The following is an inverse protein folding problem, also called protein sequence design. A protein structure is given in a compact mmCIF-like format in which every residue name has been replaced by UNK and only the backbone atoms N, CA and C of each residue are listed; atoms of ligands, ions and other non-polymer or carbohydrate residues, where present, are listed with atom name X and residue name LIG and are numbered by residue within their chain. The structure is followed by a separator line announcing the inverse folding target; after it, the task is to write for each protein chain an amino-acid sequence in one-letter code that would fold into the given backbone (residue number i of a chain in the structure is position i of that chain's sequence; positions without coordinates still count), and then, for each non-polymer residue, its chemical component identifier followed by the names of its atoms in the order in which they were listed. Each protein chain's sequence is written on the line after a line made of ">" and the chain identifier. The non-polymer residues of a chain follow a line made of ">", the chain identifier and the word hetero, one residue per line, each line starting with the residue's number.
data_IF_177295850159
#
_entry.id   IF_177295850159
#
_cell.length_a   1.000
_cell.length_b   1.000
_cell.length_c   1.000
_cell.angle_alpha   90.00
_cell.angle_beta   90.00
_cell.angle_gamma   90.00
#
_symmetry.space_group_name_H-M   'P 1'
#
loop_
_entity.id
_entity.type
_entity.pdbx_description
1 polymer ?
#
# COMPACT_ATOMS: atom_id res chain seq x y z
N UNK A 1 8.10 15.38 -9.46
CA UNK A 1 7.63 13.85 -9.36
C UNK A 1 6.18 13.38 -8.58
N UNK A 2 5.43 12.58 -9.52
CA UNK A 2 4.13 12.41 -8.72
C UNK A 2 3.85 11.00 -7.91
N UNK A 3 3.77 10.96 -6.81
CA UNK A 3 3.83 9.71 -5.83
C UNK A 3 1.56 9.53 -6.07
N UNK A 4 1.84 8.22 -6.24
CA UNK A 4 -0.05 7.75 -6.02
C UNK A 4 0.09 6.89 -5.04
N UNK A 5 -0.82 6.24 -4.29
CA UNK A 5 -1.23 5.48 -3.38
C UNK A 5 -2.22 4.75 -3.27
N UNK A 6 -2.70 3.45 -3.39
CA UNK A 6 -4.31 2.79 -3.83
C UNK A 6 -4.16 1.72 -3.00
N UNK A 7 -5.04 1.40 -2.24
CA UNK A 7 -5.09 -0.32 -1.99
C UNK A 7 -5.59 -0.68 -2.95
N UNK A 8 -5.39 -1.57 -3.75
CA UNK A 8 -5.92 -2.09 -4.95
C UNK A 8 -7.53 -2.56 -4.91
N UNK A 9 -7.24 -3.68 -3.54
CA UNK A 9 -8.33 -4.47 -3.25
C UNK A 9 -8.04 -6.33 -3.56
N UNK A 10 -7.09 -6.66 -3.92
CA UNK A 10 -6.67 -7.50 -4.96
C UNK A 10 -6.66 -7.52 -6.71
N UNK A 11 -7.19 -6.23 -6.64
CA UNK A 11 -7.50 -5.69 -7.92
C UNK A 11 -9.16 -6.77 -8.15
N UNK A 12 -9.68 -6.56 -7.41
CA UNK A 12 -11.44 -6.57 -7.53
C UNK A 12 -12.50 -6.03 -8.38
N UNK A 13 -11.61 -5.00 -8.38
CA UNK A 13 -12.14 -3.94 -9.91
C UNK A 13 -10.99 -3.50 -10.81
N UNK A 14 -10.31 -4.69 -11.54
CA UNK A 14 -9.26 -4.56 -11.95
C UNK A 14 -9.72 -3.84 -13.60
N UNK A 15 -10.95 -4.24 -14.06
CA UNK A 15 -11.74 -3.72 -15.36
C UNK A 15 -11.50 -1.88 -15.16
N UNK A 16 -11.68 -1.20 -13.73
CA UNK A 16 -11.25 -0.21 -13.43
C UNK A 16 -10.12 0.11 -13.52
N UNK A 17 -9.48 -0.45 -12.72
CA UNK A 17 -7.74 -0.52 -11.75
C UNK A 17 -6.81 -0.29 -12.84
N UNK A 18 -6.68 -1.38 -13.70
CA UNK A 18 -5.97 -1.28 -14.92
C UNK A 18 -6.16 -0.08 -16.07
N UNK A 19 -6.83 0.61 -16.88
CA UNK A 19 -6.76 1.88 -17.35
C UNK A 19 -6.77 3.22 -16.67
N UNK A 20 -6.58 2.98 -15.46
CA UNK A 20 -6.41 4.35 -14.26
C UNK A 20 -4.66 4.31 -14.27
N UNK A 21 -4.37 2.93 -13.91
CA UNK A 21 -3.00 2.98 -13.55
C UNK A 21 -1.91 3.58 -14.93
N UNK A 22 -2.82 3.01 -16.10
CA UNK A 22 -1.86 3.34 -16.91
C UNK A 22 -2.02 4.97 -17.63
N UNK A 23 -3.09 5.78 -17.09
CA UNK A 23 -3.21 7.15 -17.33
C UNK A 23 -3.21 7.75 -15.91
N UNK A 24 -2.73 6.99 -14.34
CA UNK A 24 -2.73 8.24 -13.67
C UNK A 24 -1.63 8.92 -13.60
N UNK A 25 -0.55 8.66 -14.14
CA UNK A 25 0.44 9.06 -14.40
C UNK A 25 2.07 9.83 -13.22
N UNK A 26 1.55 7.88 -12.35
CA UNK A 26 2.31 8.36 -11.38
C UNK A 26 3.89 8.22 -11.65
N UNK A 27 4.80 8.74 -11.30
CA UNK A 27 6.19 8.28 -11.32
C UNK A 27 6.74 7.71 -9.84
N UNK A 28 6.03 6.94 -9.14
CA UNK A 28 5.77 6.11 -8.40
C UNK A 28 4.50 5.70 -7.90
N UNK A 29 3.98 4.39 -7.88
CA UNK A 29 3.13 3.70 -7.71
C UNK A 29 2.66 2.98 -6.60
N UNK A 30 2.19 3.18 -5.54
CA UNK A 30 2.43 2.41 -4.24
C UNK A 30 0.94 1.50 -4.19
N UNK A 31 0.90 0.31 -4.35
CA UNK A 31 -0.45 -0.29 -4.05
C UNK A 31 -0.21 -1.36 -2.67
N UNK A 32 -1.19 -1.42 -2.25
CA UNK A 32 -1.20 -2.25 -1.00
C UNK A 32 -2.52 -3.74 -1.70
N UNK A 33 -2.79 -4.44 -0.75
CA UNK A 33 -3.20 -5.85 -1.26
C UNK A 33 -2.98 -6.30 -2.58
N UNK A 34 -1.40 -6.27 -2.89
CA UNK A 34 -1.50 -6.93 -4.05
C UNK A 34 -1.06 -8.62 -3.98
N UNK A 35 -1.57 -9.17 -5.06
CA UNK A 35 -1.51 -10.06 -5.13
C UNK A 35 -0.20 -11.14 -5.82
N UNK A 36 0.23 -12.37 -5.91
CA UNK A 36 1.28 -12.99 -6.45
C UNK A 36 1.05 -13.88 -6.65
N UNK A 37 1.10 -15.22 -7.94
CA UNK A 37 0.76 -16.24 -7.95
C UNK A 37 1.54 -16.42 -9.42
N UNK A 38 3.05 -16.71 -9.47
CA UNK A 38 3.49 -16.66 -10.54
C UNK A 38 3.35 -17.53 -11.77
N UNK A 39 3.27 -17.12 -13.09
CA UNK A 39 3.00 -18.15 -14.17
C UNK A 39 0.87 -18.53 -14.12
N UNK A 40 0.35 -18.03 -12.97
CA UNK A 40 -1.27 -18.11 -13.48
C UNK A 40 -1.74 -16.54 -13.37
N UNK A 41 -3.29 -16.95 -14.64
CA UNK A 41 -3.43 -15.66 -15.15
C UNK A 41 -4.84 -15.40 -14.63
N UNK A 42 -5.52 -14.61 -14.74
CA UNK A 42 -6.86 -14.75 -14.65
C UNK A 42 -7.26 -14.19 -12.77
N UNK A 43 -8.29 -15.03 -12.62
CA UNK A 43 -8.90 -14.78 -11.42
C UNK A 43 -8.45 -16.08 -10.40
N UNK A 44 -8.43 -15.63 -8.91
CA UNK A 44 -8.65 -16.32 -8.07
C UNK A 44 -10.08 -16.06 -6.68
N UNK A 45 -9.75 -17.15 -5.73
CA UNK A 45 -11.10 -16.58 -5.09
C UNK A 45 -10.04 -16.48 -3.73
N UNK A 46 -10.47 -15.64 -3.13
CA UNK A 46 -10.10 -15.44 -1.27
C UNK A 46 -10.91 -15.64 -0.84
N UNK A 47 -10.67 -16.92 0.19
CA UNK A 47 -12.04 -17.50 1.11
C UNK A 47 -10.94 -17.11 2.96
N UNK A 48 -11.67 -16.36 3.39
CA UNK A 48 -11.44 -16.43 4.67
C UNK A 48 -12.64 -16.57 5.76
N UNK A 49 -12.94 -17.12 6.96
CA UNK A 49 -14.05 -17.45 7.78
C UNK A 49 -15.27 -15.51 7.82
N UNK A 50 -15.08 -14.45 7.27
CA UNK A 50 -15.56 -13.95 7.07
C UNK A 50 -15.83 -13.10 5.66
N UNK A 51 -15.01 -13.61 4.76
CA UNK A 51 -15.06 -13.16 3.69
C UNK A 51 -14.59 -14.23 1.97
N UNK A 52 -15.24 -14.09 1.12
CA UNK A 52 -15.33 -14.43 -0.12
C UNK A 52 -15.13 -13.53 -1.12
N UNK A 53 -14.09 -13.17 -1.88
CA UNK A 53 -13.78 -12.60 -2.43
C UNK A 53 -13.01 -12.94 -3.70
N UNK A 54 -13.58 -12.43 -4.92
CA UNK A 54 -12.50 -12.55 -6.64
C UNK A 54 -11.58 -12.05 -6.45
N UNK A 55 -10.47 -12.14 -6.67
CA UNK A 55 -9.15 -11.60 -6.71
C UNK A 55 -8.74 -11.61 -8.00
N UNK A 56 -7.19 -10.65 -8.52
CA UNK A 56 -6.22 -11.16 -9.29
C UNK A 56 -5.58 -12.23 -9.48
N UNK A 57 -5.13 -13.58 -9.86
CA UNK A 57 -4.11 -14.22 -9.39
C UNK A 57 -2.35 -13.82 -9.42
N UNK A 58 -2.52 -12.66 -10.30
CA UNK A 58 -0.83 -12.19 -10.50
C UNK A 58 -1.65 -11.18 -10.28
N UNK A 59 -1.61 -9.80 -9.69
CA UNK A 59 -2.07 -8.32 -9.97
C UNK A 59 -0.64 -7.84 -10.17
N UNK A 60 0.24 -8.55 -9.39
CA UNK A 60 1.85 -8.26 -9.37
C UNK A 60 2.15 -7.80 -11.39
N UNK A 61 1.97 -9.26 -12.01
CA UNK A 61 2.60 -8.96 -13.37
C UNK A 61 1.69 -8.52 -14.18
N UNK A 62 0.11 -8.65 -13.73
CA UNK A 62 -1.15 -7.51 -14.29
C UNK A 62 -0.57 -6.60 -14.71
N UNK A 63 -0.22 -5.47 -13.50
CA UNK A 63 -0.09 -4.03 -12.98
C UNK A 63 1.05 -3.45 -14.25
N UNK A 64 2.22 -4.77 -13.76
CA UNK A 64 3.57 -4.48 -14.25
C UNK A 64 3.70 -4.29 -16.23
N UNK A 65 2.49 -5.28 -16.20
CA UNK A 65 2.19 -5.22 -17.83
C UNK A 65 1.40 -4.26 -18.08
N UNK A 66 1.15 -3.30 -17.40
CA UNK A 66 0.38 -1.98 -18.02
C UNK A 66 1.34 -0.75 -17.72
N UNK A 67 2.36 -0.80 -17.00
CA UNK A 67 3.73 0.03 -16.81
C UNK A 67 5.02 -0.93 -17.11
N UNK A 68 4.63 -0.58 -18.02
CA UNK A 68 6.07 -1.37 -19.07
C UNK A 68 7.31 -0.61 -18.44
N UNK A 69 7.45 1.05 -18.75
CA UNK A 69 8.39 1.28 -17.81
C UNK A 69 8.68 1.80 -16.34
N UNK A 70 8.09 0.91 -15.29
CA UNK A 70 8.30 0.63 -14.40
C UNK A 70 8.95 -0.24 -13.62
N UNK A 71 9.69 -0.65 -12.83
CA UNK A 71 10.45 -1.18 -12.39
C UNK A 71 9.82 -1.67 -10.50
N UNK A 72 9.27 -2.99 -11.17
CA UNK A 72 7.94 -3.36 -9.63
C UNK A 72 9.25 -3.84 -8.59
N UNK A 73 8.79 -3.34 -7.67
CA UNK A 73 9.11 -4.08 -5.92
C UNK A 73 8.01 -4.32 -5.39
N UNK A 74 8.08 -5.92 -4.90
CA UNK A 74 7.27 -6.22 -3.86
C UNK A 74 7.79 -6.63 -2.83
N UNK A 75 7.12 -6.51 -1.52
CA UNK A 75 7.22 -7.09 -0.37
C UNK A 75 5.83 -8.26 0.06
N UNK A 76 6.19 -9.41 0.32
CA UNK A 76 5.40 -10.10 0.97
C UNK A 76 5.28 -9.57 2.35
N UNK A 77 4.09 -10.10 2.68
CA UNK A 77 3.25 -10.42 4.00
C UNK A 77 3.17 -11.61 4.60
N UNK A 78 2.51 -12.22 3.77
CA UNK A 78 1.95 -13.70 3.86
C UNK A 78 1.47 -14.33 2.73
N UNK A 79 1.61 -15.77 2.91
CA UNK A 79 1.53 -16.87 1.94
C UNK A 79 0.12 -17.68 1.88
N UNK A 80 -0.55 -18.18 1.20
CA UNK A 80 -1.99 -19.01 1.42
C UNK A 80 -2.33 -19.96 0.36
N UNK A 81 -3.46 -20.66 0.48
CA UNK A 81 -4.18 -21.23 -0.39
C UNK A 81 -5.33 -20.42 -1.36
N UNK A 82 -4.94 -20.53 -2.80
CA UNK A 82 -6.65 -19.89 -3.46
C UNK A 82 -7.28 -20.85 -4.69
N UNK A 83 -8.21 -20.62 -4.89
CA UNK A 83 -8.53 -21.56 -5.68
C UNK A 83 -8.45 -20.34 -7.20
N UNK A 84 -8.29 -21.31 -8.15
CA UNK A 84 -8.31 -20.46 -9.49
C UNK A 84 -9.72 -21.16 -9.95
N UNK A 85 -10.30 -20.33 -10.91
CA UNK A 85 -11.65 -20.71 -11.68
C UNK A 85 -12.02 -21.78 -12.07
N UNK A 86 -11.40 -23.03 -12.02
CA UNK A 86 -11.46 -24.66 -12.54
C UNK A 86 -11.32 -25.24 -11.11
N UNK A 87 -11.39 -24.83 -9.64
CA UNK A 87 -11.44 -25.10 -8.68
C UNK A 87 -9.65 -25.23 -8.19
N UNK A 88 -8.79 -25.62 -9.08
CA UNK A 88 -7.11 -25.62 -8.89
C UNK A 88 -7.01 -25.44 -7.34
N UNK A 89 -6.27 -25.69 -6.79
CA UNK A 89 -5.61 -25.19 -5.52
C UNK A 89 -4.06 -24.43 -5.73
N UNK A 90 -3.85 -23.41 -5.69
CA UNK A 90 -2.55 -23.04 -5.83
C UNK A 90 -2.34 -21.89 -4.52
N UNK A 91 -0.79 -21.41 -4.55
CA UNK A 91 -0.30 -20.63 -3.57
C UNK A 91 0.12 -19.68 -3.94
N UNK A 92 -0.75 -18.67 -3.51
CA UNK A 92 -0.63 -17.23 -3.20
C UNK A 92 0.02 -16.25 -2.35
N UNK A 93 1.12 -15.24 -2.55
CA UNK A 93 1.81 -14.53 -1.96
C UNK A 93 0.60 -13.34 -2.17
N UNK A 94 0.67 -12.46 -1.08
CA UNK A 94 0.16 -11.04 -0.70
C UNK A 94 0.89 -10.29 0.60
N UNK A 95 0.91 -8.79 -0.72
CA UNK A 95 1.83 -7.69 0.43
C UNK A 95 1.81 -6.78 -0.32
N UNK A 96 2.48 -5.70 -0.33
CA UNK A 96 2.43 -3.95 -0.92
C UNK A 96 3.75 -4.33 -2.05
N UNK A 97 3.47 -3.56 -3.14
CA UNK A 97 3.84 -3.34 -4.30
C UNK A 97 4.19 -1.75 -4.49
N UNK A 98 5.31 -1.48 -4.75
CA UNK A 98 5.76 -0.02 -5.49
C UNK A 98 6.55 -0.46 -6.65
N UNK A 99 5.93 0.43 -7.72
CA UNK A 99 6.45 0.75 -8.76
C UNK A 99 6.75 1.59 -9.10
N UNK A 100 7.99 1.75 -9.97
CA UNK A 100 9.01 3.46 -9.80
C UNK A 100 9.32 2.89 -11.27
N UNK A 101 9.13 4.47 -11.56
CA UNK A 101 9.41 5.16 -13.35
C UNK A 101 10.87 5.15 -13.44
N UNK A 102 11.43 4.09 -14.79
CA UNK A 102 12.50 3.69 -14.91
C UNK A 102 13.60 5.10 -15.37
N UNK A 103 12.78 6.01 -15.22
CA UNK A 103 13.44 7.94 -14.87
C UNK A 103 14.19 8.30 -13.96
N UNK A 104 13.24 7.30 -12.97
CA UNK A 104 14.14 7.29 -10.93
C UNK A 104 15.22 6.57 -11.36
N UNK A 105 16.19 6.94 -10.89
CA UNK A 105 17.36 5.86 -10.14
C UNK A 105 16.90 5.59 -8.68
N UNK A 106 16.62 4.17 -8.74
CA UNK A 106 16.35 3.64 -7.77
C UNK A 106 17.76 3.36 -6.83
N UNK A 107 18.19 3.87 -5.87
CA UNK A 107 19.32 3.94 -4.95
C UNK A 107 19.20 3.43 -3.45
N UNK A 108 17.80 2.84 -3.27
CA UNK A 108 18.20 2.23 -1.94
C UNK A 108 16.27 1.62 -1.68
N UNK A 109 16.71 0.08 -1.28
CA UNK A 109 14.85 -0.54 -1.24
C UNK A 109 15.64 -1.33 0.47
N UNK A 110 14.23 -0.92 0.90
CA UNK A 110 14.34 -1.85 2.46
C UNK A 110 12.78 -2.39 2.37
N UNK A 111 12.69 -3.03 3.23
CA UNK A 111 11.70 -3.80 3.62
C UNK A 111 11.47 -4.34 4.95
N UNK A 112 10.71 -4.16 5.65
CA UNK A 112 10.41 -4.63 7.26
C UNK A 112 8.87 -5.20 7.41
N UNK A 113 8.62 -6.05 8.39
CA UNK A 113 7.43 -6.45 9.20
C UNK A 113 7.12 -5.18 9.95
N UNK A 114 6.33 -4.58 9.83
CA UNK A 114 5.63 -3.64 10.80
C UNK A 114 4.82 -4.37 11.82
N UNK A 115 4.16 -5.38 11.57
CA UNK A 115 3.10 -6.08 11.96
C UNK A 115 3.26 -7.52 12.16
N UNK A 116 3.72 -8.57 13.27
CA UNK A 116 3.99 -9.98 12.72
C UNK A 116 5.29 -10.28 12.22
N UNK A 117 5.33 -11.37 11.62
CA UNK A 117 6.16 -11.48 10.36
C UNK A 117 6.14 -12.89 9.13
N UNK A 118 6.92 -13.28 8.48
CA UNK A 118 6.18 -13.76 7.50
C UNK A 118 5.56 -15.27 7.77
N UNK A 119 4.49 -15.44 7.50
CA UNK A 119 3.73 -16.67 7.56
C UNK A 119 2.97 -17.60 6.41
N UNK A 120 3.35 -18.68 5.99
CA UNK A 120 2.71 -19.76 5.21
C UNK A 120 1.28 -20.49 5.64
N UNK A 121 0.33 -19.99 5.15
CA UNK A 121 -0.64 -20.74 5.50
C UNK A 121 -0.74 -22.02 5.32
N UNK A 122 -1.58 -23.11 6.11
CA UNK A 122 -1.58 -23.75 5.27
C UNK A 122 -3.44 -24.23 5.04
N UNK A 123 -3.97 -24.26 6.13
CA UNK A 123 -5.31 -24.57 6.39
C UNK A 123 -6.16 -23.08 5.55
N UNK A 124 -6.07 -22.88 4.79
CA UNK A 124 -6.60 -21.23 4.76
C UNK A 124 -6.19 -20.01 5.33
N UNK A 125 -7.06 -19.07 4.80
CA UNK A 125 -6.66 -17.55 5.52
C UNK A 125 -7.20 -16.84 6.67
N UNK A 126 -6.21 -16.79 7.45
CA UNK A 126 -7.24 -16.31 8.83
C UNK A 126 -7.89 -14.82 8.54
N UNK A 127 -9.05 -14.72 9.15
CA UNK A 127 -9.97 -13.50 9.18
C UNK A 127 -9.46 -12.37 9.77
N UNK A 128 -8.37 -12.19 10.57
CA UNK A 128 -7.72 -11.07 11.07
C UNK A 128 -6.36 -11.46 11.61
N UNK A 129 -5.47 -10.71 12.31
CA UNK A 129 -4.12 -10.59 12.92
C UNK A 129 -3.36 -11.27 11.97
N UNK A 130 -3.04 -10.54 10.51
CA UNK A 130 -2.59 -11.08 9.83
C UNK A 130 -1.08 -10.54 9.77
N UNK A 131 0.23 -10.54 9.11
CA UNK A 131 1.22 -10.31 9.09
C UNK A 131 1.03 -8.42 8.20
N UNK A 132 2.01 -7.95 8.68
CA UNK A 132 1.98 -6.64 7.77
C UNK A 132 3.59 -6.21 7.46
N UNK A 133 3.87 -6.04 6.23
CA UNK A 133 5.08 -6.09 5.41
C UNK A 133 4.82 -4.10 5.10
N UNK A 134 5.95 -3.43 4.88
CA UNK A 134 6.01 -2.30 4.70
C UNK A 134 7.43 -2.12 3.70
N UNK A 135 7.34 -1.32 2.71
CA UNK A 135 8.21 -1.20 1.49
C UNK A 135 8.83 -0.18 1.26
N UNK A 136 9.77 0.54 1.59
CA UNK A 136 10.32 1.76 1.28
C UNK A 136 11.76 1.70 0.40
N UNK A 137 11.14 3.09 -1.04
CA UNK A 137 12.22 2.78 -2.18
C UNK A 137 12.64 4.62 -1.82
N UNK A 138 14.30 4.17 -2.32
CA UNK A 138 15.15 5.38 -2.08
C UNK A 138 14.91 5.87 -3.52
N UNK A 139 14.57 6.85 -4.10
CA UNK A 139 14.98 7.36 -5.20
C UNK A 139 15.94 8.43 -5.56
N UNK A 140 16.67 8.84 -6.83
CA UNK A 140 16.88 10.79 -7.06
C UNK A 140 15.80 11.25 -8.09
N UNK A 141 15.03 12.18 -7.52
CA UNK A 141 14.87 13.24 -8.16
C UNK A 141 15.49 14.12 -9.59
N UNK A 142 15.74 13.78 -10.51
CA UNK A 142 16.92 14.24 -10.95
C UNK A 142 16.37 15.98 -11.44
N UNK A 143 14.96 16.22 -12.13
CA UNK A 143 14.79 17.64 -12.13
C UNK A 143 14.65 18.68 -10.80
N UNK A 144 14.42 18.37 -9.40
CA UNK A 144 14.05 18.49 -8.40
C UNK A 144 15.52 18.44 -7.30
N UNK A 145 16.97 17.57 -8.19
CA UNK A 145 18.20 17.37 -7.40
C UNK A 145 18.16 17.09 -6.33
N UNK A 146 17.09 16.42 -5.90
CA UNK A 146 16.84 15.47 -4.27
C UNK A 146 16.64 14.08 -4.35
N UNK A 147 16.70 13.92 -3.58
CA UNK A 147 16.41 12.38 -3.06
C UNK A 147 15.03 12.29 -2.65
N UNK A 148 14.32 11.32 -2.67
CA UNK A 148 12.89 10.96 -2.46
C UNK A 148 12.99 9.69 -1.79
N UNK A 149 12.09 9.60 -0.36
CA UNK A 149 12.20 8.04 0.01
C UNK A 149 11.02 7.82 0.33
N UNK A 150 10.17 6.99 -0.47
CA UNK A 150 8.90 7.15 -0.34
C UNK A 150 8.70 5.40 0.26
N UNK A 151 7.68 5.63 1.31
CA UNK A 151 7.29 4.42 1.92
C UNK A 151 5.82 3.84 2.04
N UNK A 152 5.64 2.86 1.53
CA UNK A 152 4.37 2.21 1.15
C UNK A 152 4.22 0.87 2.12
N UNK A 153 3.17 0.97 2.73
CA UNK A 153 2.75 -0.09 3.72
C UNK A 153 0.69 -0.21 4.04
N UNK A 154 0.47 -1.58 4.49
CA UNK A 154 -0.63 -1.88 4.50
C UNK A 154 -0.85 -2.25 5.88
N UNK A 155 -1.52 -1.30 6.60
CA UNK A 155 -1.40 -1.55 8.04
C UNK A 155 -2.38 -2.88 8.87
N UNK A 156 -2.42 -2.98 10.26
CA UNK A 156 -2.85 -4.03 10.67
C UNK A 156 -4.33 -3.61 10.49
N UNK A 157 -5.25 -4.87 10.70
CA UNK A 157 -6.94 -4.44 10.54
C UNK A 157 -6.45 -5.58 11.62
N UNK A 158 -7.30 -4.54 12.79
CA UNK A 158 -7.69 -5.78 14.08
C UNK A 158 -9.10 -5.66 14.14
N UNK A 159 -9.45 -6.84 14.68
CA UNK A 159 -11.09 -7.27 14.90
C UNK A 159 -11.59 -6.56 15.77
N UNK A 160 -10.94 -5.45 16.50
CA UNK A 160 -11.37 -5.12 17.84
C UNK A 160 -11.54 -3.28 17.26
N UNK A 161 -11.26 -3.12 15.80
CA UNK A 161 -11.52 -1.89 15.18
C UNK A 161 -10.40 -0.63 15.49
N UNK A 162 -10.63 0.72 14.94
CA UNK A 162 -9.78 1.01 14.18
C UNK A 162 -9.11 2.19 15.49
N UNK A 163 -9.29 1.54 16.44
CA UNK A 163 -8.42 2.65 17.74
C UNK A 163 -7.32 1.84 18.32
N UNK A 164 -6.79 3.03 18.59
CA UNK A 164 -5.53 2.66 19.07
C UNK A 164 -5.12 1.27 20.05
N UNK A 165 -4.56 0.46 19.93
CA UNK A 165 -3.91 -0.56 20.72
C UNK A 165 -2.55 -0.85 20.85
N UNK A 166 -2.04 -1.60 21.86
CA UNK A 166 -0.73 -1.92 21.48
C UNK A 166 -0.46 -2.73 20.65
N UNK A 167 -1.08 -3.49 19.80
CA UNK A 167 -0.06 -3.88 18.86
C UNK A 167 -0.03 -2.79 17.52
N UNK A 168 -1.05 -1.89 17.61
CA UNK A 168 -1.06 -0.19 16.66
C UNK A 168 0.05 0.56 17.06
N UNK A 169 0.46 0.44 18.33
CA UNK A 169 1.44 0.84 18.61
C UNK A 169 2.66 0.48 18.60
N UNK A 170 2.80 -0.52 18.68
CA UNK A 170 4.16 -1.45 17.82
C UNK A 170 4.29 -1.68 16.87
N UNK A 171 3.29 -1.10 16.10
CA UNK A 171 3.62 -1.35 14.44
C UNK A 171 3.73 0.10 13.99
N UNK A 172 3.91 0.99 14.46
CA UNK A 172 3.76 2.80 14.59
C UNK A 172 5.51 2.65 15.06
N UNK A 173 5.76 2.56 16.02
CA UNK A 173 7.18 2.31 16.14
C UNK A 173 8.16 1.29 15.38
N UNK A 174 7.99 0.11 14.80
CA UNK A 174 8.33 -0.54 13.95
C UNK A 174 8.46 0.12 12.25
N UNK A 175 7.16 1.19 11.97
CA UNK A 175 7.32 2.12 11.19
C UNK A 175 7.58 2.95 11.05
N UNK A 176 8.10 3.83 12.13
CA UNK A 176 9.23 4.74 12.62
C UNK A 176 10.57 4.23 12.48
N UNK A 177 11.00 2.86 13.00
CA UNK A 177 12.11 2.28 12.40
C UNK A 177 12.54 2.22 11.52
N UNK A 178 11.62 1.91 10.16
CA UNK A 178 11.51 1.63 9.04
C UNK A 178 11.84 3.00 8.67
N UNK A 179 10.97 3.71 8.57
CA UNK A 179 11.70 5.52 8.04
C UNK A 179 12.79 5.91 8.20
N UNK A 180 13.28 5.96 9.46
CA UNK A 180 14.60 5.99 10.15
C UNK A 180 15.43 5.25 9.45
N UNK A 181 15.51 4.32 9.42
CA UNK A 181 16.67 3.22 8.54
C UNK A 181 16.75 3.41 6.99
N UNK A 182 15.68 3.95 6.57
CA UNK A 182 15.52 3.82 5.16
C UNK A 182 15.88 5.20 4.60
N UNK A 183 15.57 6.55 4.61
CA UNK A 183 15.62 7.44 4.15
C UNK A 183 17.63 8.32 5.05
N UNK A 184 17.86 9.24 4.27
CA UNK A 184 19.20 9.54 4.63
C UNK A 184 18.31 11.49 5.15
N UNK A 185 19.56 11.83 5.82
CA UNK A 185 19.57 13.33 5.92
C UNK A 185 19.40 14.33 4.65
N UNK A 186 18.39 15.58 4.80
CA UNK A 186 17.85 15.85 3.61
C UNK A 186 16.74 15.17 2.88
N UNK A 187 16.82 14.00 3.20
CA UNK A 187 15.82 13.37 1.86
C UNK A 187 14.20 13.70 2.13
N UNK A 188 13.45 14.73 1.01
CA UNK A 188 12.02 14.33 1.46
C UNK A 188 11.77 13.31 1.56
N UNK A 189 11.01 12.92 2.31
CA UNK A 189 10.11 11.30 3.06
C UNK A 189 8.86 11.26 2.97
N UNK A 190 8.35 10.52 2.03
CA UNK A 190 6.75 10.34 1.96
C UNK A 190 6.53 8.78 2.57
N UNK A 191 5.47 9.02 3.28
CA UNK A 191 5.00 7.80 3.81
C UNK A 191 3.21 7.13 3.68
N UNK A 192 2.68 6.53 2.88
CA UNK A 192 1.48 6.37 2.02
C UNK A 192 1.11 4.91 2.27
N UNK A 193 -0.23 4.25 2.44
CA UNK A 193 -0.91 3.63 2.06
C UNK A 193 -1.98 3.13 2.95
N UNK A 194 -2.69 2.47 2.91
CA UNK A 194 -3.99 1.78 3.65
C UNK A 194 -3.16 1.82 5.47
N UNK A 195 -3.36 2.91 6.31
CA UNK A 195 -2.86 2.33 7.51
C UNK A 195 -3.63 1.29 8.83
N UNK A 196 -4.82 1.98 8.18
CA UNK A 196 -6.20 1.32 9.00
C UNK A 196 -6.42 2.01 10.50
N UNK A 197 -6.42 2.84 10.55
CA UNK A 197 -6.38 4.17 11.40
C UNK A 197 -7.49 5.34 11.73
N UNK A 198 -7.75 5.09 12.18
CA UNK A 198 -8.42 6.82 13.19
C UNK A 198 -8.00 8.21 12.60
N UNK A 199 -8.72 9.25 12.31
CA UNK A 199 -7.53 10.58 12.13
C UNK A 199 -6.85 11.04 13.66
N UNK A 200 -6.94 10.33 14.82
CA UNK A 200 -6.86 10.72 16.18
C UNK A 200 -5.87 10.07 16.56
N UNK A 201 -5.44 8.86 15.55
CA UNK A 201 -4.78 7.62 16.50
C UNK A 201 -2.98 7.96 16.77
N UNK A 202 -2.68 7.88 17.85
CA UNK A 202 -1.47 8.14 18.42
C UNK A 202 -0.37 7.69 17.80
N UNK A 203 -0.64 7.56 16.55
CA UNK A 203 0.48 6.68 15.42
C UNK A 203 1.13 7.79 14.67
N UNK A 204 0.21 8.56 14.51
CA UNK A 204 0.17 10.05 13.53
C UNK A 204 1.10 11.05 14.75
N UNK A 205 0.88 11.00 15.97
CA UNK A 205 2.25 11.45 16.82
C UNK A 205 3.37 10.93 16.64
N UNK A 206 3.51 9.88 16.81
CA UNK A 206 4.49 9.38 16.87
C UNK A 206 6.16 9.36 15.45
N UNK A 207 4.79 9.74 14.18
CA UNK A 207 5.62 9.61 12.70
C UNK A 207 5.59 11.20 12.51
N UNK A 208 5.12 12.14 13.56
CA UNK A 208 5.42 13.27 13.47
C UNK A 208 6.25 14.37 14.74
N UNK A 209 7.45 12.99 15.28
CA UNK A 209 8.56 13.02 16.01
C UNK A 209 9.61 12.71 14.95
N UNK A 210 9.23 12.67 14.15
CA UNK A 210 10.26 12.14 12.58
C UNK A 210 10.10 13.12 11.66
N UNK A 211 8.95 14.30 12.02
CA UNK A 211 9.28 15.25 11.12
C UNK A 211 7.73 15.20 9.99
N UNK A 212 7.26 13.81 10.17
CA UNK A 212 6.14 13.53 9.20
C UNK A 212 4.44 14.35 9.80
N UNK A 213 4.07 15.02 8.54
CA UNK A 213 2.48 15.58 8.65
C UNK A 213 1.67 14.84 7.33
N UNK A 214 0.83 14.55 8.39
CA UNK A 214 -0.50 13.92 7.71
C UNK A 214 -1.29 15.12 6.89
N UNK A 215 -1.33 14.81 5.63
CA UNK A 215 -2.11 15.14 4.18
C UNK A 215 -3.45 15.16 4.47
N UNK A 216 -4.12 14.18 4.69
CA UNK A 216 -5.32 13.67 4.92
C UNK A 216 -6.32 14.28 5.40
N UNK A 217 -5.76 13.82 6.95
CA UNK A 217 -6.47 14.34 8.42
C UNK A 217 -7.79 13.42 8.37
N UNK A 218 -9.44 14.52 8.38
CA UNK A 218 -10.57 13.53 8.58
C UNK A 218 -11.30 13.35 7.56
N UNK A 219 -10.49 13.22 5.81
CA UNK A 219 -10.98 12.87 4.67
C UNK A 219 -11.48 11.35 4.83
N UNK A 220 -12.71 11.17 3.93
CA UNK A 220 -13.05 9.99 3.55
C UNK A 220 -12.56 9.74 2.70
N UNK A 221 -11.82 8.41 2.98
CA UNK A 221 -10.74 7.64 2.26
C UNK A 221 -11.33 6.60 1.74
N UNK A 222 -12.83 6.23 1.54
CA UNK A 222 -13.44 5.40 0.69
C UNK A 222 -14.17 5.43 -0.15
N UNK A 223 -14.41 4.73 -1.62
CA UNK A 223 -15.23 4.75 -2.03
C UNK A 223 -16.73 4.34 -1.48
N UNK A 224 -17.65 4.42 -2.92
CA UNK A 224 -18.70 4.21 -3.35
C UNK A 224 -19.34 2.43 -2.90
N UNK A 225 -18.08 1.70 -3.00
CA UNK A 225 -18.36 -0.07 -2.60
C UNK A 225 -17.87 -0.57 -1.60
N UNK A 226 -17.61 0.43 -0.48
CA UNK A 226 -17.18 0.67 0.90
C UNK A 226 -18.55 0.76 1.97
N UNK A 227 -19.30 0.04 2.49
CA UNK A 227 -20.43 0.00 3.06
C UNK A 227 -20.44 0.33 4.21
N UNK A 228 -19.16 0.36 5.21
CA UNK A 228 -19.15 0.70 6.50
C UNK A 228 -18.91 1.66 7.06
N UNK A 229 -19.53 2.08 8.32
CA UNK A 229 -19.56 4.03 8.51
C UNK A 229 -18.65 4.51 8.75
N UNK A 230 -17.06 3.91 9.65
CA UNK A 230 -16.05 4.31 9.40
C UNK A 230 -15.30 4.26 8.20
N UNK A 231 -14.77 5.64 7.52
CA UNK A 231 -14.80 5.47 6.28
C UNK A 231 -12.89 6.35 6.22
N UNK A 232 -12.36 6.35 7.22
CA UNK A 232 -11.09 6.54 7.26
C UNK A 232 -10.16 5.27 7.66
N UNK A 233 -9.22 5.28 6.11
CA UNK A 233 -8.52 4.02 6.32
C UNK A 233 -7.07 4.37 5.49
N UNK A 234 -7.06 5.22 4.18
CA UNK A 234 -5.48 5.63 3.81
C UNK A 234 -4.91 6.65 4.05
N UNK A 235 -4.10 6.86 3.90
CA UNK A 235 -3.18 8.47 4.92
C UNK A 235 -1.60 8.79 4.11
N UNK A 236 -1.21 9.77 3.72
CA UNK A 236 -0.01 10.46 2.79
C UNK A 236 0.48 11.18 3.82
N UNK A 237 1.60 10.70 4.62
CA UNK A 237 2.47 11.91 5.60
C UNK A 237 3.76 12.54 4.52
N UNK A 238 4.08 13.49 4.46
CA UNK A 238 5.50 14.04 4.27
C UNK A 238 6.12 14.65 5.12
N UNK A 239 7.43 14.88 5.17
CA UNK A 239 8.29 15.43 5.84
C UNK A 239 8.64 17.12 5.99
N UNK A 240 8.33 17.23 4.48
CA UNK A 240 8.53 18.56 4.27
C UNK A 240 6.91 19.17 3.22
N UNK A 241 5.85 19.93 4.14
CA UNK A 241 4.95 20.33 3.01
C UNK A 241 4.82 21.25 2.07
N UNK A 242 5.96 22.27 2.37
CA UNK A 242 6.31 23.05 1.64
C UNK A 242 7.06 22.54 0.12
N UNK A 243 7.20 21.64 0.12
CA UNK A 243 7.80 20.54 -0.91
C UNK A 243 6.47 20.30 -1.75
N UNK A 244 5.24 20.01 -1.47
CA UNK A 244 4.15 19.65 -2.12
C UNK A 244 3.60 20.99 -2.71
N UNK A 245 3.32 20.47 -3.95
CA UNK A 245 2.89 21.30 -5.01
C UNK A 245 1.11 21.45 -5.40
N UNK A 246 0.64 19.64 -5.01
CA UNK A 246 -0.62 19.36 -5.62
C UNK A 246 -0.58 17.77 -4.44
N UNK A 247 -2.06 18.03 -3.79
CA UNK A 247 -2.33 16.63 -3.36
C UNK A 247 -4.05 16.57 -3.22
N UNK A 248 -4.20 15.26 -3.74
CA UNK A 248 -5.72 15.01 -3.59
C UNK A 248 -6.09 13.73 -3.49
N UNK A 249 -7.24 13.42 -2.31
CA UNK A 249 -7.91 12.71 -2.57
C UNK A 249 -8.74 12.39 -3.68
N UNK A 250 -8.68 11.16 -4.17
CA UNK A 250 -9.34 11.15 -5.78
C UNK A 250 -10.57 10.48 -5.70
N UNK A 251 -11.37 11.47 -5.90
CA UNK A 251 -13.11 10.98 -5.90
C UNK A 251 -13.71 9.70 -6.80
N UNK A 252 -12.80 10.12 -8.33
CA UNK A 252 -13.36 9.27 -9.59
C UNK A 252 -11.76 9.53 -10.48
N UNK A 253 -11.72 8.40 -10.69
CA UNK A 253 -12.81 6.91 -11.35
C UNK A 253 -12.80 6.46 -9.82
N UNK A 254 -13.50 5.58 -9.62
CA UNK A 254 -13.78 4.82 -8.43
C UNK A 254 -12.62 3.16 -8.84
N UNK A 255 -11.59 2.89 -8.39
CA UNK A 255 -11.04 1.83 -8.82
C UNK A 255 -10.60 0.65 -7.65
N UNK A 256 -10.87 0.74 -6.82
CA UNK A 256 -11.03 -0.14 -5.54
C UNK A 256 -12.25 0.58 -4.64
N UNK A 257 -11.95 0.08 -3.60
CA UNK A 257 -12.93 0.33 -2.50
C UNK A 257 -12.44 1.31 -1.10
N UNK A 258 -11.24 1.81 -1.91
CA UNK A 258 -10.58 3.07 -1.26
C UNK A 258 -10.73 3.83 -2.53
N UNK A 259 -10.02 4.87 -2.19
CA UNK A 259 -10.01 6.27 -3.12
C UNK A 259 -8.24 6.18 -2.44
N UNK A 260 -7.84 6.28 -4.14
CA UNK A 260 -6.38 6.75 -4.73
C UNK A 260 -5.97 7.98 -3.71
N UNK A 261 -4.69 8.26 -3.21
CA UNK A 261 -3.65 9.53 -2.80
C UNK A 261 -3.15 9.82 -3.79
N UNK A 262 -2.65 11.13 -4.51
CA UNK A 262 -1.79 11.71 -4.85
C UNK A 262 -1.25 12.74 -4.62
N UNK A 263 0.04 12.34 -4.84
CA UNK A 263 0.90 14.07 -4.19
C UNK A 263 2.01 14.01 -5.71
N UNK A 264 1.79 15.46 -5.75
CA UNK A 264 3.38 16.14 -6.89
C UNK A 264 4.34 16.70 -5.64
N UNK A 265 4.81 16.62 -5.47
CA UNK A 265 6.48 17.20 -4.98
C UNK A 265 7.24 17.78 -6.31
#
# INVERSE_FOLDING_TARGET
>A
MRIVSVNAWGGAMFGELAPWVESCGADVLCLQEVTRTPGLRGWTRFDDAERSLPQRADLLADVGSRLPRHQPLFAVSDSGPVLDQERGSHRQDFGVATFVAETLPVVGVRSAFVHGGYVEHHDGWPAGDRPRAALAVRVYDRPARRFVTVVNLHGLRDASGKADSPARHAQAERLAALVTGAREDGDLTVVCGDLNLLPDSETFRILAGLGLRDLVGDADTRTSRYRRPVRHASYLLVSDPAAVKEFEVVAAPEVSDHRALTIAV
#
